data_IF_380332964881
#
_entry.id   IF_380332964881
#
_cell.length_a   1.000
_cell.length_b   1.000
_cell.length_c   1.000
_cell.angle_alpha   90.00
_cell.angle_beta   90.00
_cell.angle_gamma   90.00
#
_symmetry.space_group_name_H-M   'P 1'
#
loop_
_entity.id
_entity.type
_entity.pdbx_description
1 polymer ?
#
# COMPACT_ATOMS: atom_id res chain seq x y z
N UNK A 1 14.73 78.87 21.69
CA UNK A 1 15.01 78.98 20.44
C UNK A 1 15.61 77.67 19.56
N UNK A 2 15.35 77.46 18.64
CA UNK A 2 15.91 76.67 18.01
C UNK A 2 15.85 77.01 16.91
N UNK A 3 16.93 76.17 16.13
CA UNK A 3 17.41 77.34 14.41
C UNK A 3 17.04 76.14 13.68
N UNK A 4 15.93 76.56 12.86
CA UNK A 4 15.28 75.65 11.76
C UNK A 4 16.16 76.50 10.46
N UNK A 5 16.69 75.66 9.61
CA UNK A 5 17.01 75.90 8.24
C UNK A 5 16.33 75.72 7.17
N UNK A 6 15.60 76.77 6.55
CA UNK A 6 15.00 76.89 5.13
C UNK A 6 15.59 77.24 4.36
N UNK A 7 16.21 75.90 3.55
CA UNK A 7 16.72 76.00 1.94
C UNK A 7 15.67 75.66 1.00
N UNK A 8 15.67 77.01 0.18
CA UNK A 8 14.29 77.48 -0.96
C UNK A 8 14.43 76.41 -2.03
N UNK A 9 15.42 75.22 -2.18
CA UNK A 9 15.23 75.03 -3.14
C UNK A 9 14.92 73.17 -2.98
N UNK A 10 15.21 72.77 -2.03
CA UNK A 10 14.74 71.67 -1.23
C UNK A 10 13.80 71.60 -0.36
N UNK A 11 12.61 71.16 -0.56
CA UNK A 11 11.80 71.10 0.95
C UNK A 11 12.02 69.92 1.66
N UNK A 12 13.16 70.63 2.53
CA UNK A 12 13.63 69.40 3.65
C UNK A 12 13.42 69.92 4.91
N UNK A 13 13.08 69.62 5.77
CA UNK A 13 13.24 69.96 6.95
C UNK A 13 13.82 69.26 8.06
N UNK A 14 15.39 70.02 8.51
CA UNK A 14 15.83 69.16 9.06
C UNK A 14 15.60 69.21 10.40
N UNK A 15 15.31 68.27 11.26
CA UNK A 15 15.56 68.39 12.67
C UNK A 15 17.16 68.53 13.48
N UNK A 16 17.53 68.51 14.18
CA UNK A 16 19.28 68.78 15.37
C UNK A 16 19.62 67.70 14.70
N UNK A 17 20.91 67.77 14.27
CA UNK A 17 21.45 66.80 13.68
C UNK A 17 21.87 66.33 14.54
N UNK A 18 21.72 64.34 14.68
CA UNK A 18 22.42 63.81 15.30
C UNK A 18 23.83 63.63 14.88
N UNK A 19 25.16 64.11 15.52
CA UNK A 19 26.37 64.21 15.12
C UNK A 19 26.81 62.84 14.67
N UNK A 20 26.94 62.40 13.49
CA UNK A 20 27.83 61.98 12.97
C UNK A 20 28.82 62.20 12.05
N UNK A 21 29.72 61.93 12.96
CA UNK A 21 31.13 62.62 12.31
C UNK A 21 31.28 62.41 10.70
N UNK A 22 31.76 62.87 9.87
CA UNK A 22 32.40 63.25 8.71
C UNK A 22 30.96 63.59 7.47
N UNK A 23 30.67 64.31 7.41
CA UNK A 23 30.59 65.59 6.50
C UNK A 23 31.04 67.17 7.08
N UNK A 24 32.13 67.67 7.04
CA UNK A 24 32.43 68.70 7.28
C UNK A 24 32.04 69.70 5.92
N UNK A 25 30.30 70.36 6.28
CA UNK A 25 30.02 71.64 5.59
C UNK A 25 31.04 72.58 5.07
N UNK A 26 31.31 72.28 3.55
CA UNK A 26 32.57 72.71 3.35
C UNK A 26 32.42 74.45 2.35
N UNK A 27 30.82 74.44 2.34
CA UNK A 27 30.42 75.99 2.37
C UNK A 27 29.74 76.57 3.24
N UNK A 28 30.47 78.36 3.91
CA UNK A 28 29.46 78.85 4.60
C UNK A 28 28.17 79.26 4.41
N UNK A 29 26.81 78.85 5.46
CA UNK A 29 26.08 79.50 5.34
C UNK A 29 25.94 80.89 5.64
N UNK A 30 25.76 81.49 4.76
CA UNK A 30 24.85 83.08 4.99
C UNK A 30 24.38 83.27 6.05
N UNK A 31 24.61 83.86 6.86
CA UNK A 31 23.50 84.20 8.13
C UNK A 31 22.19 85.18 7.88
N UNK A 32 22.15 85.53 6.27
CA UNK A 32 20.56 85.95 5.65
C UNK A 32 19.69 84.79 5.42
N UNK A 33 19.94 83.16 5.31
CA UNK A 33 19.19 81.94 5.54
C UNK A 33 18.77 81.47 7.12
N UNK A 34 18.99 81.97 7.60
CA UNK A 34 18.59 81.42 9.16
C UNK A 34 17.65 81.90 10.00
N UNK A 35 16.31 81.43 9.58
CA UNK A 35 15.25 82.10 10.75
C UNK A 35 15.26 81.53 11.86
N UNK A 36 15.23 82.79 12.72
CA UNK A 36 15.15 82.67 13.78
C UNK A 36 13.52 82.02 14.76
N UNK A 37 12.77 80.95 14.79
CA UNK A 37 11.43 80.68 15.04
C UNK A 37 11.37 80.51 16.32
N UNK A 38 10.40 81.66 17.23
CA UNK A 38 10.14 81.44 18.35
C UNK A 38 9.83 79.74 19.05
N UNK A 39 10.34 78.73 20.27
CA UNK A 39 9.54 77.87 20.55
C UNK A 39 7.85 77.53 20.88
N UNK A 40 7.42 78.78 21.04
CA UNK A 40 6.04 78.70 20.87
C UNK A 40 5.47 78.62 19.46
N UNK A 41 6.17 79.07 18.53
CA UNK A 41 5.68 78.47 16.71
C UNK A 41 5.89 77.21 16.68
N UNK A 42 7.51 76.86 17.37
CA UNK A 42 6.98 75.49 17.13
C UNK A 42 6.37 74.43 17.35
N UNK A 43 6.10 74.65 18.98
CA UNK A 43 5.15 74.30 19.81
C UNK A 43 3.28 74.48 19.02
N UNK A 44 2.88 75.47 18.69
CA UNK A 44 2.10 75.58 17.77
C UNK A 44 1.92 74.81 16.28
N UNK A 45 3.07 74.59 15.85
CA UNK A 45 3.11 73.79 14.73
C UNK A 45 2.88 72.25 14.79
N UNK A 46 3.61 71.94 16.19
CA UNK A 46 3.78 70.19 16.43
C UNK A 46 1.88 70.41 17.31
N UNK A 47 1.26 71.28 17.58
CA UNK A 47 -0.03 70.73 17.95
C UNK A 47 -1.10 71.37 16.66
N UNK A 48 -0.56 71.57 15.85
CA UNK A 48 -1.59 71.74 14.32
C UNK A 48 -2.53 73.12 15.71
N UNK A 49 -1.93 73.45 16.32
CA UNK A 49 -3.01 74.95 16.15
C UNK A 49 -3.45 76.06 15.50
N UNK A 50 -4.37 76.51 15.18
CA UNK A 50 -4.24 77.39 13.68
C UNK A 50 -4.14 79.04 14.61
N UNK A 51 -5.02 78.96 15.55
CA UNK A 51 -4.77 80.75 16.51
C UNK A 51 -3.12 80.47 17.24
N UNK A 52 -2.62 79.78 17.37
CA UNK A 52 -1.01 80.00 17.47
C UNK A 52 -0.39 79.82 16.72
N UNK A 53 -0.60 79.45 15.23
CA UNK A 53 0.22 79.63 13.90
C UNK A 53 -0.08 81.02 13.24
N UNK A 54 -1.72 81.54 13.04
CA UNK A 54 -1.85 82.63 12.46
C UNK A 54 -0.72 83.66 12.92
N UNK A 55 -0.33 84.47 13.81
CA UNK A 55 0.36 85.33 14.59
C UNK A 55 1.97 85.30 13.59
N UNK A 56 2.42 84.07 13.20
CA UNK A 56 3.18 83.57 12.46
C UNK A 56 3.41 83.62 10.97
N UNK A 57 2.04 83.39 10.55
CA UNK A 57 1.78 82.65 8.99
C UNK A 57 0.79 83.46 8.37
N UNK A 58 -0.08 84.49 9.00
CA UNK A 58 -1.59 85.01 8.38
C UNK A 58 -2.08 84.25 7.39
N UNK A 59 -2.14 84.66 6.29
CA UNK A 59 -3.11 83.98 5.56
C UNK A 59 -2.54 82.58 4.81
N UNK A 60 -1.40 82.02 5.30
CA UNK A 60 -0.83 81.17 5.21
C UNK A 60 -0.65 79.82 6.10
N UNK A 61 -2.01 80.56 7.18
CA UNK A 61 -2.04 79.52 7.89
C UNK A 61 -2.70 78.34 7.96
N UNK A 62 -3.90 78.52 6.99
CA UNK A 62 -4.54 76.98 6.49
C UNK A 62 -3.63 76.20 4.88
N UNK A 63 -2.68 77.05 4.30
CA UNK A 63 -2.00 76.26 3.45
C UNK A 63 -1.03 75.03 4.33
N UNK A 64 -0.41 75.93 5.10
CA UNK A 64 0.47 75.16 6.10
C UNK A 64 -0.44 74.11 6.69
N UNK A 65 -1.14 73.83 7.73
CA UNK A 65 -2.03 72.80 8.30
C UNK A 65 -2.49 72.02 6.83
N UNK A 66 -3.59 72.66 6.08
CA UNK A 66 -3.44 71.51 4.51
C UNK A 66 -2.54 70.53 4.80
N UNK A 67 -1.26 71.43 4.09
CA UNK A 67 0.26 70.16 3.68
C UNK A 67 0.54 69.64 4.74
N UNK A 68 0.42 69.91 6.44
CA UNK A 68 0.85 69.46 7.62
C UNK A 68 -0.50 67.53 7.33
N UNK A 69 -1.63 68.13 7.28
CA UNK A 69 -3.03 67.47 7.28
C UNK A 69 -2.58 66.11 6.30
N UNK A 70 -2.24 66.34 4.57
CA UNK A 70 -2.01 65.69 3.78
C UNK A 70 -1.01 64.95 3.92
N UNK A 71 0.61 65.44 4.29
CA UNK A 71 1.43 64.80 4.70
C UNK A 71 0.76 63.70 5.69
N UNK A 72 0.62 63.81 6.75
CA UNK A 72 0.07 62.75 7.85
C UNK A 72 -1.02 61.48 7.45
N UNK A 73 -2.06 62.05 6.26
CA UNK A 73 -2.53 60.76 5.57
C UNK A 73 -1.85 60.07 4.78
N UNK A 74 -1.04 60.94 3.99
CA UNK A 74 -0.06 60.16 3.34
C UNK A 74 0.71 59.04 4.16
N UNK A 75 1.09 59.07 5.50
CA UNK A 75 1.66 58.78 6.31
C UNK A 75 1.00 57.55 7.01
N UNK A 76 0.42 57.82 7.25
CA UNK A 76 -0.68 56.90 8.05
C UNK A 76 -1.30 55.62 6.92
N UNK A 77 -1.09 55.95 5.43
CA UNK A 77 -1.73 55.30 4.10
C UNK A 77 -0.03 54.64 3.79
N UNK A 78 0.88 54.87 4.32
CA UNK A 78 2.20 54.12 4.05
C UNK A 78 2.37 53.14 5.15
N UNK A 79 1.90 53.54 6.60
CA UNK A 79 2.18 52.96 7.55
C UNK A 79 0.96 51.52 7.34
N UNK A 80 -0.29 51.78 6.81
CA UNK A 80 -0.89 50.71 6.78
C UNK A 80 -0.51 49.63 5.97
N UNK A 81 0.10 50.59 4.60
CA UNK A 81 0.68 49.57 3.15
C UNK A 81 1.61 48.35 4.16
N UNK A 82 2.62 49.05 5.01
CA UNK A 82 3.55 48.13 5.72
C UNK A 82 3.09 47.12 6.44
N UNK A 83 2.25 47.72 7.29
CA UNK A 83 1.36 46.50 8.07
C UNK A 83 0.81 45.49 7.73
N UNK A 84 0.47 46.36 6.53
CA UNK A 84 -0.33 44.74 5.63
C UNK A 84 0.68 43.84 4.83
N UNK A 85 1.83 44.73 4.70
CA UNK A 85 3.05 43.80 3.51
C UNK A 85 3.46 42.94 4.97
N UNK A 86 3.65 43.24 6.18
CA UNK A 86 4.01 42.17 7.56
C UNK A 86 3.06 41.18 7.75
N UNK A 87 1.78 41.27 7.61
CA UNK A 87 0.67 40.12 7.91
C UNK A 87 1.00 39.10 6.70
N UNK A 88 0.59 39.41 5.02
CA UNK A 88 1.21 38.74 4.42
C UNK A 88 2.51 38.08 4.38
N UNK A 89 3.57 38.58 4.59
CA UNK A 89 5.05 38.01 4.84
C UNK A 89 4.48 36.92 6.05
N UNK A 90 3.93 37.37 6.56
CA UNK A 90 3.63 36.41 7.92
C UNK A 90 2.76 35.10 7.74
N UNK A 91 1.78 35.24 7.09
CA UNK A 91 0.83 33.97 6.15
C UNK A 91 1.49 33.86 5.33
N UNK A 92 2.46 33.72 4.39
CA UNK A 92 3.21 33.19 3.98
C UNK A 92 4.54 32.19 4.79
N UNK A 93 4.96 32.62 5.56
CA UNK A 93 5.77 31.88 6.32
C UNK A 93 5.14 30.62 7.06
N UNK A 94 3.61 31.16 7.79
CA UNK A 94 2.71 29.72 8.10
C UNK A 94 2.33 28.73 6.46
N UNK A 95 2.32 29.52 5.80
CA UNK A 95 1.83 28.46 4.64
C UNK A 95 3.52 27.36 4.18
N UNK A 96 4.56 28.20 4.14
CA UNK A 96 5.51 27.16 4.12
C UNK A 96 6.09 26.12 5.36
N UNK A 97 5.12 26.42 6.74
CA UNK A 97 5.21 25.80 7.64
C UNK A 97 4.81 24.73 7.36
N UNK A 98 3.34 24.50 6.86
CA UNK A 98 2.21 23.89 6.31
C UNK A 98 3.11 22.66 5.25
N UNK A 99 3.44 23.36 4.33
CA UNK A 99 4.72 23.05 3.01
C UNK A 99 5.61 22.17 3.63
N UNK A 100 6.22 22.34 4.78
CA UNK A 100 7.45 21.54 5.29
C UNK A 100 6.56 20.43 5.97
N UNK A 101 5.76 20.67 6.82
CA UNK A 101 5.48 19.43 7.06
C UNK A 101 4.30 18.00 6.15
N UNK A 102 4.03 18.77 5.21
CA UNK A 102 3.93 18.07 3.77
C UNK A 102 4.58 16.87 3.55
N UNK A 103 6.02 17.95 2.98
CA UNK A 103 6.82 17.49 2.37
C UNK A 103 7.63 15.91 3.27
N UNK A 104 7.49 16.49 4.80
CA UNK A 104 8.17 15.63 5.64
C UNK A 104 7.20 13.95 5.70
N UNK A 105 5.24 14.53 5.44
CA UNK A 105 5.23 13.23 5.35
C UNK A 105 5.41 12.63 3.88
N UNK A 106 5.18 13.15 2.85
CA UNK A 106 5.61 12.62 1.34
C UNK A 106 7.05 11.61 1.28
N UNK A 107 8.00 11.65 1.97
CA UNK A 107 9.26 11.29 2.54
C UNK A 107 9.57 10.29 3.24
N UNK A 108 8.18 10.28 4.28
CA UNK A 108 7.98 8.92 4.95
C UNK A 108 7.24 8.04 4.05
N UNK A 109 6.24 8.51 3.83
CA UNK A 109 5.49 7.45 2.64
C UNK A 109 6.31 7.17 1.64
N UNK A 110 7.28 7.61 1.09
CA UNK A 110 8.52 6.98 0.23
C UNK A 110 9.40 6.52 0.77
N UNK A 111 9.42 6.09 1.67
CA UNK A 111 10.16 5.06 2.45
C UNK A 111 9.14 4.07 2.56
N UNK A 112 8.28 4.22 2.75
CA UNK A 112 7.05 2.83 3.32
C UNK A 112 7.47 2.44 1.94
N UNK A 113 6.98 3.05 0.78
CA UNK A 113 6.71 2.67 -0.53
C UNK A 113 7.90 1.86 -0.93
N UNK A 114 9.29 2.45 -1.12
CA UNK A 114 10.27 1.58 -1.34
C UNK A 114 10.50 0.64 -0.48
N UNK A 115 10.06 0.55 0.97
CA UNK A 115 10.23 -1.02 1.49
C UNK A 115 9.26 -2.01 0.93
N UNK A 116 8.13 -1.13 0.73
CA UNK A 116 7.24 -2.23 -0.02
C UNK A 116 7.75 -2.87 -1.31
N UNK A 117 8.39 -2.29 -2.21
CA UNK A 117 8.62 -2.50 -3.82
C UNK A 117 10.07 -3.76 -2.86
N UNK A 118 10.97 -3.17 -2.84
CA UNK A 118 11.65 -4.45 -2.16
C UNK A 118 11.19 -5.89 -1.81
N UNK A 119 9.82 -5.87 -0.68
CA UNK A 119 9.49 -6.83 -0.51
C UNK A 119 8.66 -7.54 -1.41
N UNK A 120 8.28 -6.77 -2.84
CA UNK A 120 7.32 -7.13 -4.12
C UNK A 120 8.27 -7.94 -4.89
N UNK A 121 9.52 -7.16 -4.93
CA UNK A 121 10.85 -7.70 -5.60
C UNK A 121 11.10 -9.15 -5.36
N UNK A 122 11.65 -9.27 -4.06
CA UNK A 122 11.83 -10.94 -3.64
C UNK A 122 10.57 -11.54 -3.57
N UNK A 123 9.32 -11.17 -3.69
CA UNK A 123 8.10 -11.96 -3.99
C UNK A 123 8.05 -12.67 -5.47
N UNK A 124 8.06 -11.31 -6.15
CA UNK A 124 8.10 -11.80 -7.36
C UNK A 124 8.98 -13.03 -7.80
N UNK A 125 10.40 -12.89 -7.84
CA UNK A 125 11.90 -13.81 -7.87
C UNK A 125 11.46 -15.24 -6.80
N UNK A 126 10.79 -15.13 -5.76
CA UNK A 126 10.24 -16.54 -5.01
C UNK A 126 8.97 -17.42 -5.82
N UNK A 127 7.90 -16.46 -6.32
CA UNK A 127 7.06 -16.97 -7.04
C UNK A 127 7.87 -17.63 -8.62
N UNK A 128 8.63 -16.45 -9.15
CA UNK A 128 9.21 -17.22 -10.43
C UNK A 128 10.27 -18.54 -10.21
N UNK A 129 10.76 -19.00 -9.21
CA UNK A 129 11.63 -19.89 -8.72
C UNK A 129 10.83 -21.50 -8.22
N UNK A 130 9.56 -20.98 -7.72
CA UNK A 130 8.67 -21.76 -7.58
C UNK A 130 7.78 -22.49 -8.84
N UNK A 131 7.70 -21.57 -9.73
CA UNK A 131 6.87 -21.28 -11.18
C UNK A 131 7.79 -22.68 -11.84
N UNK A 132 9.28 -22.62 -11.52
CA UNK A 132 10.16 -23.01 -12.50
C UNK A 132 10.29 -24.39 -12.49
N UNK A 133 10.43 -24.10 -10.53
CA UNK A 133 10.24 -26.39 -9.80
C UNK A 133 8.88 -27.02 -10.18
N UNK A 134 8.00 -26.28 -10.48
CA UNK A 134 6.38 -26.84 -10.62
C UNK A 134 6.59 -26.80 -12.10
N UNK A 135 7.03 -26.41 -13.11
CA UNK A 135 7.11 -27.10 -14.25
C UNK A 135 7.92 -27.96 -14.38
N UNK A 136 9.03 -27.80 -14.17
CA UNK A 136 10.42 -29.03 -13.67
C UNK A 136 9.38 -30.39 -13.51
N UNK A 137 8.67 -30.48 -12.37
CA UNK A 137 7.85 -31.26 -11.38
C UNK A 137 6.88 -31.83 -12.95
N UNK A 138 6.12 -31.15 -13.04
CA UNK A 138 5.18 -31.42 -14.46
C UNK A 138 5.82 -32.20 -15.30
N UNK A 139 6.66 -31.78 -16.04
CA UNK A 139 7.59 -32.58 -17.01
C UNK A 139 8.07 -33.69 -16.69
N UNK A 140 8.37 -34.01 -15.14
CA UNK A 140 9.12 -35.36 -14.91
C UNK A 140 7.71 -36.13 -14.94
N UNK A 141 6.14 -35.65 -14.38
CA UNK A 141 5.13 -36.48 -13.82
C UNK A 141 4.41 -36.86 -15.30
N UNK A 142 4.68 -36.09 -16.39
CA UNK A 142 4.14 -36.48 -17.60
C UNK A 142 5.44 -37.65 -18.59
N UNK A 143 6.67 -37.93 -18.00
CA UNK A 143 7.39 -39.30 -18.02
C UNK A 143 6.65 -40.03 -17.27
N UNK A 144 6.81 -39.80 -16.42
CA UNK A 144 6.04 -41.33 -15.26
C UNK A 144 5.12 -41.84 -16.00
N UNK A 145 4.09 -40.61 -16.29
CA UNK A 145 2.66 -41.62 -16.46
C UNK A 145 2.80 -41.99 -18.28
N UNK A 146 4.17 -41.42 -19.24
CA UNK A 146 3.91 -42.17 -20.27
C UNK A 146 4.40 -43.88 -19.97
N UNK A 147 5.37 -43.63 -19.19
CA UNK A 147 6.07 -45.22 -18.48
C UNK A 147 5.02 -45.75 -18.10
N UNK A 148 3.56 -45.21 -17.57
CA UNK A 148 2.39 -46.07 -16.69
C UNK A 148 1.90 -46.60 -17.91
N UNK A 149 1.92 -45.92 -18.99
CA UNK A 149 0.68 -46.12 -19.85
C UNK A 149 1.69 -47.53 -21.05
N UNK A 150 2.74 -47.27 -21.20
CA UNK A 150 3.67 -48.46 -22.02
C UNK A 150 3.46 -50.02 -20.51
N UNK A 151 3.30 -49.49 -19.72
CA UNK A 151 3.35 -50.48 -18.56
C UNK A 151 2.33 -51.77 -18.88
N UNK A 152 1.11 -50.06 -18.81
CA UNK A 152 -0.21 -50.93 -19.35
C UNK A 152 -0.65 -51.56 -20.51
N UNK A 153 0.02 -50.67 -21.27
CA UNK A 153 0.07 -51.58 -23.22
C UNK A 153 1.00 -52.75 -22.82
N UNK A 154 1.96 -53.22 -22.37
CA UNK A 154 2.25 -54.57 -22.20
C UNK A 154 1.36 -55.59 -20.94
N UNK A 155 1.23 -55.16 -20.52
CA UNK A 155 0.14 -56.11 -19.13
C UNK A 155 -0.95 -56.21 -19.89
N UNK A 156 -1.35 -56.01 -20.87
CA UNK A 156 -2.63 -55.89 -21.97
C UNK A 156 -2.20 -56.90 -23.21
N UNK A 157 -1.09 -56.90 -23.59
CA UNK A 157 -0.20 -57.89 -24.55
C UNK A 157 0.02 -58.82 -23.58
N UNK A 158 0.43 -59.12 -22.13
CA UNK A 158 0.57 -60.19 -21.69
C UNK A 158 -0.76 -61.14 -21.07
N UNK A 159 -1.74 -60.44 -20.85
CA UNK A 159 -3.12 -61.00 -20.18
C UNK A 159 -3.62 -61.27 -22.00
N UNK A 160 -3.63 -60.77 -23.26
CA UNK A 160 -3.86 -61.23 -23.87
C UNK A 160 -3.08 -62.54 -24.44
N UNK A 161 -2.15 -63.21 -24.45
CA UNK A 161 -1.36 -64.07 -24.08
C UNK A 161 -1.39 -65.28 -23.72
N UNK A 162 -2.43 -64.96 -22.47
CA UNK A 162 -2.35 -65.96 -21.24
C UNK A 162 -4.21 -66.16 -21.63
N UNK A 163 -4.99 -65.04 -22.33
CA UNK A 163 -6.04 -65.76 -22.71
C UNK A 163 -5.90 -66.85 -23.52
N UNK A 164 -4.84 -66.54 -24.69
CA UNK A 164 -4.81 -67.65 -25.77
C UNK A 164 -4.72 -68.95 -25.10
N UNK A 165 -3.53 -69.31 -24.33
CA UNK A 165 -3.26 -70.33 -23.50
C UNK A 165 -4.36 -70.95 -22.58
N UNK A 166 -5.24 -70.11 -22.26
CA UNK A 166 -6.35 -71.08 -21.67
C UNK A 166 -7.14 -71.23 -22.58
N UNK A 167 -7.47 -70.87 -23.98
CA UNK A 167 -8.25 -71.06 -25.05
C UNK A 167 -8.02 -72.17 -25.47
N UNK A 168 -6.61 -72.24 -25.94
CA UNK A 168 -6.15 -73.58 -26.17
C UNK A 168 -6.43 -74.54 -25.27
N UNK A 169 -6.20 -74.65 -24.16
CA UNK A 169 -6.17 -75.44 -22.80
C UNK A 169 -7.71 -76.07 -22.89
N UNK A 170 -8.67 -74.88 -23.15
CA UNK A 170 -9.93 -75.81 -23.35
C UNK A 170 -10.55 -76.47 -24.51
N UNK A 171 -9.96 -76.58 -25.66
CA UNK A 171 -10.01 -77.07 -26.66
C UNK A 171 -9.41 -78.39 -26.91
N UNK A 172 -8.06 -78.57 -26.15
CA UNK A 172 -7.24 -79.81 -26.05
C UNK A 172 -8.12 -80.72 -24.62
N UNK A 173 -8.89 -80.14 -23.85
CA UNK A 173 -9.61 -80.82 -22.86
C UNK A 173 -11.04 -81.20 -23.25
N UNK A 174 -11.49 -80.41 -24.17
CA UNK A 174 -12.51 -80.74 -24.82
C UNK A 174 -12.07 -82.33 -25.80
N UNK A 175 -10.83 -82.04 -26.90
CA UNK A 175 -10.96 -83.02 -27.67
C UNK A 175 -10.55 -84.00 -26.95
N UNK A 176 -9.88 -84.71 -25.49
CA UNK A 176 -9.53 -85.21 -24.69
C UNK A 176 -10.89 -86.07 -24.52
N UNK A 177 -12.05 -85.28 -23.72
CA UNK A 177 -13.39 -85.52 -23.54
C UNK A 177 -13.90 -86.29 -24.36
N UNK A 178 -13.87 -85.97 -26.04
CA UNK A 178 -13.91 -86.45 -27.25
C UNK A 178 -13.38 -87.86 -27.10
N UNK A 179 -11.91 -87.86 -27.16
CA UNK A 179 -11.88 -89.10 -27.02
C UNK A 179 -12.11 -90.21 -26.16
N UNK A 180 -12.14 -89.92 -25.00
CA UNK A 180 -12.37 -90.54 -23.42
C UNK A 180 -14.00 -91.48 -23.99
N UNK A 181 -14.75 -90.39 -24.49
CA UNK A 181 -16.39 -90.96 -25.16
C UNK A 181 -16.27 -91.69 -26.20
N UNK A 182 -14.96 -91.80 -26.93
CA UNK A 182 -15.14 -92.81 -28.12
C UNK A 182 -14.90 -94.44 -27.32
N UNK A 183 -13.51 -94.37 -26.27
CA UNK A 183 -13.11 -95.37 -25.35
C UNK A 183 -14.24 -95.70 -24.79
N UNK A 184 -15.10 -95.41 -23.86
CA UNK A 184 -16.03 -95.95 -23.12
C UNK A 184 -17.21 -96.40 -24.50
N UNK A 185 -17.38 -96.27 -25.67
CA UNK A 185 -18.13 -97.12 -26.72
C UNK A 185 -17.23 -98.03 -26.99
N UNK A 186 -16.00 -98.28 -26.95
CA UNK A 186 -15.13 -99.16 -27.54
C UNK A 186 -15.49 -100.10 -26.09
N UNK A 187 -15.37 -99.87 -24.70
CA UNK A 187 -15.43 -100.61 -23.89
C UNK A 187 -16.97 -101.11 -23.50
N UNK A 188 -18.11 -100.53 -23.64
CA UNK A 188 -19.27 -101.06 -23.85
C UNK A 188 -19.49 -102.05 -24.79
N UNK A 189 -18.94 -102.11 -26.07
CA UNK A 189 -19.12 -102.97 -26.91
C UNK A 189 -17.74 -104.37 -26.81
N UNK A 190 -16.91 -103.96 -25.84
CA UNK A 190 -16.19 -104.99 -25.37
C UNK A 190 -17.05 -105.74 -24.26
N UNK A 191 -17.72 -105.29 -23.08
CA UNK A 191 -18.99 -105.72 -22.45
C UNK A 191 -19.87 -106.33 -23.12
N UNK A 192 -20.77 -105.84 -24.44
CA UNK A 192 -21.35 -106.66 -24.79
C UNK A 192 -21.05 -108.51 -25.50
N UNK A 193 -19.63 -108.63 -26.12
CA UNK A 193 -18.94 -109.28 -26.64
C UNK A 193 -18.86 -110.39 -25.46
N UNK A 194 -18.15 -109.84 -24.22
CA UNK A 194 -18.09 -110.34 -22.92
C UNK A 194 -19.13 -111.14 -22.32
N UNK A 195 -20.37 -110.35 -22.27
CA UNK A 195 -21.56 -110.59 -21.94
C UNK A 195 -22.57 -111.78 -22.87
N UNK A 196 -22.23 -111.97 -24.24
CA UNK A 196 -22.31 -112.41 -25.14
C UNK A 196 -21.51 -114.11 -24.97
N UNK A 197 -20.36 -113.82 -25.01
CA UNK A 197 -18.89 -114.89 -24.73
C UNK A 197 -19.20 -115.91 -23.53
N UNK A 198 -19.85 -115.06 -22.62
CA UNK A 198 -20.37 -115.87 -21.29
C UNK A 198 -21.83 -116.61 -21.27
N UNK A 199 -22.62 -116.07 -22.07
CA UNK A 199 -23.61 -116.75 -22.64
C UNK A 199 -23.36 -118.20 -23.60
N UNK A 200 -22.37 -117.90 -24.26
CA UNK A 200 -22.09 -118.85 -25.34
C UNK A 200 -21.49 -120.18 -24.73
N UNK A 201 -20.19 -119.55 -23.33
CA UNK A 201 -19.83 -120.54 -23.18
C UNK A 201 -20.79 -121.30 -21.84
N UNK A 202 -21.85 -120.78 -21.04
CA UNK A 202 -22.71 -121.01 -20.43
C UNK A 202 -23.79 -122.05 -21.29
N UNK A 203 -23.96 -122.17 -22.68
CA UNK A 203 -24.34 -122.58 -23.47
C UNK A 203 -24.07 -124.17 -24.09
N UNK A 204 -22.36 -124.08 -23.52
CA UNK A 204 -21.14 -124.85 -24.29
C UNK A 204 -21.01 -125.74 -23.68
N UNK A 205 -21.24 -124.84 -21.67
CA UNK A 205 -21.29 -125.76 -20.61
C UNK A 205 -22.17 -126.73 -20.31
N UNK A 206 -23.47 -126.29 -20.69
CA UNK A 206 -24.65 -127.29 -20.64
C UNK A 206 -24.78 -128.21 -21.58
N UNK A 207 -24.04 -128.05 -22.84
CA UNK A 207 -23.96 -128.99 -23.88
C UNK A 207 -23.09 -129.96 -23.38
N UNK A 208 -21.71 -129.87 -23.04
CA UNK A 208 -21.40 -130.71 -22.44
C UNK A 208 -21.23 -131.45 -21.41
N UNK A 209 -22.41 -130.65 -20.36
CA UNK A 209 -22.94 -131.53 -19.28
C UNK A 209 -23.94 -132.94 -20.20
N UNK A 210 -24.53 -132.25 -20.99
CA UNK A 210 -25.46 -132.95 -21.55
C UNK A 210 -24.60 -134.09 -22.71
N UNK A 211 -23.77 -134.40 -22.91
CA UNK A 211 -23.26 -135.27 -23.58
C UNK A 211 -22.42 -136.16 -22.80
N UNK A 212 -22.08 -136.19 -21.33
CA UNK A 212 -22.11 -137.31 -20.62
C UNK A 212 -20.31 -137.23 -20.34
N UNK A 213 -20.05 -138.68 -20.28
CA UNK A 213 -18.44 -138.80 -20.10
C UNK A 213 -17.85 -138.19 -21.57
N UNK A 214 -18.23 -138.41 -22.68
CA UNK A 214 -17.38 -137.74 -24.24
C UNK A 214 -17.21 -135.96 -23.70
N UNK A 215 -18.05 -135.30 -22.91
CA UNK A 215 -18.18 -134.06 -22.85
C UNK A 215 -17.49 -133.56 -21.71
N UNK A 216 -16.49 -134.10 -20.84
CA UNK A 216 -15.42 -133.89 -20.08
C UNK A 216 -14.53 -132.68 -20.30
N UNK A 217 -13.90 -132.84 -21.26
CA UNK A 217 -12.78 -132.20 -21.75
C UNK A 217 -13.54 -130.66 -22.46
N UNK A 218 -14.78 -130.38 -23.11
CA UNK A 218 -15.39 -129.49 -23.74
C UNK A 218 -15.80 -128.62 -22.29
N UNK A 219 -16.21 -129.23 -21.18
CA UNK A 219 -16.83 -128.75 -20.06
C UNK A 219 -15.60 -127.82 -19.38
N UNK A 220 -14.52 -128.12 -19.28
CA UNK A 220 -13.51 -127.50 -18.39
C UNK A 220 -12.94 -126.48 -19.78
N UNK A 221 -12.88 -126.64 -21.27
CA UNK A 221 -12.91 -125.26 -21.59
C UNK A 221 -13.86 -124.41 -21.75
N UNK A 222 -15.32 -124.80 -21.50
CA UNK A 222 -16.56 -123.97 -21.36
C UNK A 222 -16.31 -123.37 -20.34
N UNK A 223 -15.80 -124.27 -18.73
CA UNK A 223 -15.54 -123.28 -17.48
C UNK A 223 -14.86 -122.20 -17.79
N UNK A 224 -13.54 -122.48 -18.09
CA UNK A 224 -12.38 -121.61 -18.23
C UNK A 224 -12.84 -120.35 -19.24
N UNK A 225 -13.60 -120.76 -20.32
CA UNK A 225 -14.06 -119.10 -21.13
C UNK A 225 -15.01 -118.18 -20.55
N UNK A 226 -15.66 -119.12 -19.64
CA UNK A 226 -17.15 -118.67 -18.92
C UNK A 226 -16.24 -117.70 -17.82
N UNK A 227 -15.54 -117.94 -17.05
CA UNK A 227 -14.74 -117.63 -15.90
C UNK A 227 -13.46 -116.00 -16.17
N UNK A 228 -13.14 -116.40 -18.16
CA UNK A 228 -12.93 -115.34 -18.58
C UNK A 228 -13.69 -113.97 -19.31
N UNK A 229 -14.61 -114.87 -19.66
CA UNK A 229 -15.81 -113.91 -20.22
C UNK A 229 -16.00 -113.06 -18.74
N UNK A 230 -16.09 -113.65 -17.49
CA UNK A 230 -16.73 -112.83 -16.42
C UNK A 230 -15.56 -111.82 -15.79
N UNK A 231 -14.39 -112.07 -16.03
CA UNK A 231 -13.04 -111.12 -15.51
C UNK A 231 -13.09 -110.20 -16.36
N UNK A 232 -13.47 -110.62 -17.78
CA UNK A 232 -13.40 -109.50 -18.89
C UNK A 232 -14.66 -108.34 -18.81
N UNK A 233 -15.66 -108.69 -18.54
CA UNK A 233 -17.15 -108.06 -17.94
C UNK A 233 -16.87 -107.39 -16.90
N UNK A 234 -16.00 -107.95 -15.67
CA UNK A 234 -15.59 -106.98 -14.19
C UNK A 234 -14.13 -106.27 -14.58
N UNK A 235 -13.62 -106.05 -15.65
CA UNK A 235 -12.94 -105.29 -15.71
C UNK A 235 -13.18 -104.79 -16.89
N UNK A 236 -13.94 -104.21 -17.30
CA UNK A 236 -14.90 -103.31 -18.42
C UNK A 236 -15.81 -102.23 -17.49
N UNK A 237 -16.22 -103.06 -16.89
CA UNK A 237 -17.15 -102.34 -15.90
C UNK A 237 -16.40 -101.21 -14.81
N UNK A 238 -15.27 -102.02 -14.66
CA UNK A 238 -13.89 -101.09 -14.14
C UNK A 238 -13.50 -99.58 -15.43
N UNK A 239 -13.43 -100.21 -16.11
CA UNK A 239 -12.50 -99.43 -17.07
C UNK A 239 -13.94 -97.96 -17.34
N UNK A 240 -14.88 -98.46 -17.17
CA UNK A 240 -16.40 -97.58 -17.25
C UNK A 240 -16.61 -96.55 -16.34
N UNK A 241 -16.21 -97.17 -14.98
CA UNK A 241 -16.41 -95.92 -13.50
C UNK A 241 -15.02 -95.50 -13.80
N UNK A 242 -14.16 -95.68 -14.51
CA UNK A 242 -12.57 -94.69 -14.37
C UNK A 242 -12.84 -93.48 -15.56
N UNK A 243 -13.79 -94.40 -16.81
CA UNK A 243 -14.04 -93.28 -17.61
C UNK A 243 -14.71 -92.29 -17.59
N UNK A 244 -16.08 -92.53 -17.03
CA UNK A 244 -17.17 -91.89 -16.24
C UNK A 244 -16.16 -90.78 -15.30
N UNK A 245 -15.18 -91.05 -14.39
CA UNK A 245 -15.14 -90.42 -13.25
C UNK A 245 -13.86 -89.15 -14.32
N UNK A 246 -12.78 -89.83 -14.91
CA UNK A 246 -12.26 -88.74 -16.00
C UNK A 246 -13.14 -87.95 -16.89
N UNK A 247 -14.65 -88.01 -17.44
CA UNK A 247 -15.17 -87.38 -17.73
C UNK A 247 -15.63 -86.11 -17.44
N UNK A 248 -16.27 -86.63 -15.38
CA UNK A 248 -16.29 -85.65 -14.94
C UNK A 248 -15.32 -84.64 -14.42
N UNK A 249 -14.22 -85.24 -14.29
CA UNK A 249 -12.90 -84.57 -14.12
C UNK A 249 -12.64 -83.45 -15.11
N UNK A 250 -12.88 -83.84 -16.68
CA UNK A 250 -12.73 -82.88 -17.81
C UNK A 250 -13.61 -81.80 -18.08
N UNK A 251 -15.13 -82.12 -17.62
CA UNK A 251 -15.70 -80.98 -17.44
C UNK A 251 -15.72 -79.70 -16.38
N UNK A 252 -15.19 -80.22 -15.24
CA UNK A 252 -14.87 -79.55 -13.98
C UNK A 252 -13.55 -78.93 -14.47
N UNK A 253 -12.94 -79.57 -14.97
CA UNK A 253 -11.86 -78.15 -15.93
C UNK A 253 -12.17 -77.35 -16.67
N UNK A 254 -12.89 -77.37 -17.74
CA UNK A 254 -13.47 -77.32 -18.66
C UNK A 254 -14.19 -75.85 -18.07
N UNK A 255 -14.78 -75.59 -16.82
CA UNK A 255 -15.26 -74.80 -16.46
C UNK A 255 -14.77 -73.75 -15.56
N UNK A 256 -13.66 -74.59 -15.00
CA UNK A 256 -12.71 -73.54 -14.42
C UNK A 256 -12.11 -73.02 -15.12
N UNK A 257 -11.20 -73.52 -16.28
CA UNK A 257 -10.67 -72.80 -17.16
C UNK A 257 -11.77 -71.42 -17.89
N UNK A 258 -13.10 -71.68 -17.73
CA UNK A 258 -13.56 -70.74 -18.82
C UNK A 258 -14.05 -69.32 -17.88
N UNK A 259 -14.47 -69.85 -16.48
CA UNK A 259 -14.08 -68.53 -15.20
C UNK A 259 -12.92 -68.33 -15.36
N UNK A 260 -11.65 -68.48 -15.44
CA UNK A 260 -10.83 -68.50 -15.66
C UNK A 260 -10.24 -67.55 -16.70
N UNK A 261 -11.05 -67.25 -17.97
CA UNK A 261 -10.94 -66.88 -18.76
C UNK A 261 -11.70 -65.48 -18.89
N UNK A 262 -12.74 -65.42 -18.34
CA UNK A 262 -13.51 -64.48 -17.95
C UNK A 262 -13.04 -63.38 -16.99
N UNK A 263 -11.96 -63.96 -16.18
CA UNK A 263 -11.21 -63.38 -15.13
C UNK A 263 -9.89 -62.36 -15.63
N UNK A 264 -9.37 -63.00 -16.57
CA UNK A 264 -8.78 -62.85 -17.49
C UNK A 264 -8.81 -61.57 -18.55
N UNK A 265 -10.26 -61.85 -18.89
CA UNK A 265 -10.59 -60.82 -19.49
C UNK A 265 -11.11 -59.43 -18.89
N UNK A 266 -11.44 -59.83 -17.69
CA UNK A 266 -12.00 -58.75 -16.38
C UNK A 266 -10.98 -57.59 -16.35
N UNK A 267 -9.34 -59.04 -16.10
CA UNK A 267 -8.43 -58.10 -15.53
C UNK A 267 -7.80 -57.55 -17.20
N UNK A 268 -7.74 -57.51 -18.23
CA UNK A 268 -7.40 -56.93 -19.05
C UNK A 268 -8.23 -55.32 -19.64
N UNK A 269 -9.73 -55.57 -19.31
CA UNK A 269 -10.54 -54.10 -19.54
C UNK A 269 -10.03 -52.97 -18.28
N UNK A 270 -9.55 -53.81 -17.38
CA UNK A 270 -9.04 -53.28 -15.82
C UNK A 270 -8.19 -52.25 -16.48
N UNK A 271 -6.80 -53.04 -16.58
CA UNK A 271 -5.73 -52.41 -17.24
C UNK A 271 -6.11 -51.74 -18.46
N UNK A 272 -6.85 -52.04 -19.27
CA UNK A 272 -6.90 -50.92 -20.39
C UNK A 272 -7.79 -49.53 -19.78
N UNK A 273 -8.43 -49.45 -18.94
CA UNK A 273 -9.24 -48.61 -17.95
C UNK A 273 -7.64 -47.36 -17.68
N UNK A 274 -7.02 -48.48 -17.13
CA UNK A 274 -5.68 -47.58 -16.27
C UNK A 274 -4.83 -46.93 -17.37
N UNK A 275 -4.27 -47.25 -18.38
CA UNK A 275 -3.87 -47.45 -19.18
C UNK A 275 -4.76 -45.72 -20.06
N UNK A 276 -5.88 -45.83 -20.12
CA UNK A 276 -6.20 -44.63 -20.36
C UNK A 276 -6.59 -43.79 -19.11
N UNK A 277 -6.84 -43.99 -17.94
CA UNK A 277 -6.41 -42.95 -16.88
C UNK A 277 -5.15 -41.92 -17.37
N UNK A 278 -3.74 -43.23 -17.69
CA UNK A 278 -2.49 -42.58 -17.67
C UNK A 278 -2.33 -41.48 -18.45
N UNK A 279 -3.10 -41.22 -19.83
CA UNK A 279 -3.34 -40.87 -20.84
C UNK A 279 -3.95 -39.37 -20.50
N UNK A 280 -4.89 -39.78 -19.60
CA UNK A 280 -5.75 -38.25 -19.27
C UNK A 280 -4.82 -37.44 -18.11
N UNK A 281 -4.18 -38.40 -17.17
CA UNK A 281 -3.24 -38.12 -16.58
C UNK A 281 -2.17 -37.09 -17.17
N UNK A 282 -1.52 -37.30 -17.94
CA UNK A 282 -0.42 -36.88 -19.31
C UNK A 282 -1.41 -35.54 -19.51
N UNK A 283 -2.30 -35.39 -19.99
CA UNK A 283 -2.88 -34.47 -20.74
C UNK A 283 -3.15 -33.11 -19.66
N UNK A 284 -3.62 -33.67 -18.69
CA UNK A 284 -4.05 -33.01 -17.51
C UNK A 284 -2.51 -31.80 -17.03
N UNK A 285 -1.50 -32.51 -16.64
CA UNK A 285 0.05 -32.34 -15.97
C UNK A 285 0.29 -31.55 -17.49
N UNK A 286 0.21 -31.83 -18.55
CA UNK A 286 0.43 -30.62 -19.72
C UNK A 286 -0.41 -29.10 -19.87
N UNK A 287 -1.00 -29.25 -19.55
CA UNK A 287 -2.20 -28.07 -18.91
C UNK A 287 -1.59 -27.18 -17.59
N UNK A 288 -0.74 -27.80 -16.59
CA UNK A 288 0.11 -27.35 -15.89
C UNK A 288 1.09 -26.70 -16.10
N UNK A 289 2.01 -27.68 -17.01
CA UNK A 289 3.08 -27.34 -17.99
C UNK A 289 2.58 -25.35 -18.73
N UNK A 290 1.90 -25.49 -19.58
CA UNK A 290 1.12 -24.57 -20.38
C UNK A 290 1.01 -23.01 -19.26
N UNK A 291 0.27 -23.28 -17.79
CA UNK A 291 0.24 -22.79 -16.84
C UNK A 291 1.46 -22.01 -16.46
N UNK A 292 2.32 -22.63 -16.46
CA UNK A 292 3.41 -22.42 -15.64
C UNK A 292 4.36 -21.38 -16.81
N UNK A 293 4.11 -21.96 -18.06
CA UNK A 293 4.51 -20.84 -18.92
C UNK A 293 4.22 -19.45 -18.82
N UNK A 294 2.64 -19.57 -19.12
CA UNK A 294 1.76 -17.96 -18.76
C UNK A 294 2.38 -17.03 -17.55
N UNK A 295 2.08 -17.86 -16.60
CA UNK A 295 2.80 -17.32 -14.96
C UNK A 295 4.33 -16.56 -14.85
N UNK A 296 5.47 -17.31 -16.14
CA UNK A 296 6.53 -16.83 -15.98
C UNK A 296 6.37 -15.27 -16.90
N UNK A 297 5.34 -15.72 -17.92
CA UNK A 297 5.50 -14.23 -18.57
C UNK A 297 4.91 -13.02 -17.99
N UNK A 298 3.88 -13.50 -16.99
CA UNK A 298 3.07 -12.59 -16.05
C UNK A 298 4.38 -11.93 -15.27
N UNK A 299 5.26 -13.09 -14.54
CA UNK A 299 5.96 -12.33 -13.41
C UNK A 299 7.75 -11.77 -14.21
N UNK A 300 7.61 -11.80 -15.51
CA UNK A 300 8.26 -10.76 -16.31
C UNK A 300 7.85 -9.64 -16.59
N UNK A 301 6.38 -8.85 -16.53
CA UNK A 301 6.11 -8.15 -17.15
C UNK A 301 5.82 -7.13 -15.45
N UNK A 302 5.28 -8.46 -14.53
CA UNK A 302 5.51 -7.27 -12.89
C UNK A 302 6.71 -7.21 -12.58
N UNK A 303 8.00 -8.34 -13.08
CA UNK A 303 9.28 -7.13 -12.24
C UNK A 303 9.43 -6.30 -13.26
N UNK A 304 9.09 -5.89 -14.25
CA UNK A 304 9.38 -4.60 -15.15
C UNK A 304 8.37 -3.49 -14.17
N UNK A 305 7.12 -3.59 -14.35
CA UNK A 305 6.61 -2.69 -13.35
C UNK A 305 6.86 -2.22 -11.86
N UNK A 306 7.89 -3.36 -11.43
CA UNK A 306 8.46 -3.16 -9.87
C UNK A 306 9.51 -2.50 -9.78
N UNK A 307 10.36 -2.22 -11.07
CA UNK A 307 11.68 -1.88 -11.59
C UNK A 307 11.35 -0.21 -11.49
N UNK A 308 9.77 -0.14 -12.57
CA UNK A 308 9.43 1.20 -12.74
C UNK A 308 8.89 1.85 -11.76
N UNK A 309 8.60 1.52 -11.11
CA UNK A 309 7.78 1.85 -9.68
C UNK A 309 8.91 2.29 -8.75
N UNK A 310 10.16 1.41 -8.93
CA UNK A 310 11.21 1.86 -7.92
C UNK A 310 11.98 2.78 -8.36
N UNK A 311 11.90 3.05 -9.71
CA UNK A 311 12.04 3.99 -10.14
C UNK A 311 11.77 5.09 -10.14
N UNK A 312 10.01 5.52 -10.03
CA UNK A 312 9.24 6.38 -9.48
C UNK A 312 9.28 6.77 -8.08
N UNK A 313 9.69 6.13 -7.09
CA UNK A 313 10.24 6.35 -5.95
C UNK A 313 11.53 6.81 -5.61
N UNK A 314 12.44 6.77 -6.00
CA UNK A 314 13.75 7.68 -6.44
C UNK A 314 13.64 8.87 -6.62
N UNK A 315 12.86 8.94 -8.05
CA UNK A 315 12.70 10.54 -8.25
C UNK A 315 11.56 11.42 -7.38
N UNK A 316 10.06 10.72 -6.78
CA UNK A 316 9.84 11.30 -5.84
C UNK A 316 10.72 11.55 -4.53
N UNK A 317 11.48 11.11 -4.09
CA UNK A 317 13.09 11.11 -3.29
C UNK A 317 13.61 12.14 -3.27
N UNK A 318 13.90 12.21 -4.64
CA UNK A 318 14.63 13.62 -5.28
C UNK A 318 13.79 14.93 -4.95
N UNK A 319 12.84 14.68 -5.85
CA UNK A 319 11.65 15.73 -5.63
C UNK A 319 11.82 16.36 -4.23
N UNK A 320 11.16 15.72 -3.06
CA UNK A 320 10.85 15.39 -1.76
C UNK A 320 13.07 16.56 -1.12
N UNK A 321 13.44 16.06 -1.46
CA UNK A 321 14.64 16.75 -1.48
C UNK A 321 15.10 18.11 -1.83
N UNK A 322 14.49 18.63 -3.14
CA UNK A 322 14.56 19.79 -3.62
C UNK A 322 13.44 20.77 -2.85
N UNK A 323 12.47 20.07 -2.59
CA UNK A 323 11.13 21.00 -2.27
C UNK A 323 11.77 21.49 -0.66
N UNK A 324 12.68 20.82 0.13
CA UNK A 324 12.91 21.25 1.47
C UNK A 324 14.11 22.44 1.08
N UNK A 325 14.82 22.18 -0.26
CA UNK A 325 15.67 23.48 -0.58
C UNK A 325 14.91 24.50 -0.99
N UNK A 326 13.81 24.46 -1.71
CA UNK A 326 12.97 25.26 -2.60
C UNK A 326 12.25 26.54 -0.91
N UNK A 327 11.62 25.38 -0.28
CA UNK A 327 11.35 25.94 1.14
C UNK A 327 12.14 26.70 2.04
N UNK A 328 13.24 26.56 2.31
CA UNK A 328 14.71 26.82 3.09
C UNK A 328 14.70 28.50 2.60
N UNK A 329 14.91 28.45 0.89
CA UNK A 329 15.01 29.57 0.32
C UNK A 329 13.78 30.58 0.21
N UNK A 330 12.66 30.12 0.51
CA UNK A 330 11.41 30.34 0.81
C UNK A 330 11.58 31.93 2.29
N UNK A 331 11.48 30.84 2.86
CA UNK A 331 11.97 31.29 4.35
C UNK A 331 13.24 32.34 4.50
N UNK A 332 14.35 32.28 4.00
CA UNK A 332 15.35 32.85 4.21
C UNK A 332 14.69 34.63 3.31
N UNK A 333 14.07 34.28 2.67
CA UNK A 333 14.07 35.41 1.81
C UNK A 333 12.53 36.21 2.66
N UNK A 334 11.73 35.65 3.35
CA UNK A 334 11.11 36.44 4.11
C UNK A 334 11.69 36.68 5.36
N UNK A 335 12.68 36.34 5.84
CA UNK A 335 13.58 36.40 7.08
C UNK A 335 14.43 37.48 6.36
N UNK A 336 14.64 38.17 5.42
CA UNK A 336 15.41 39.12 4.99
C UNK A 336 14.31 40.33 4.97
N UNK A 337 13.28 40.08 4.47
CA UNK A 337 12.03 41.13 4.18
C UNK A 337 11.75 41.80 5.77
N UNK A 338 11.24 41.09 6.60
CA UNK A 338 11.13 41.40 7.84
C UNK A 338 11.72 42.47 8.55
N UNK A 339 12.96 42.32 8.62
CA UNK A 339 13.32 43.91 9.27
C UNK A 339 13.29 45.41 8.67
N UNK A 340 13.03 44.94 7.11
CA UNK A 340 13.11 46.11 6.17
C UNK A 340 11.51 46.56 6.43
N UNK A 341 10.74 45.67 6.62
CA UNK A 341 8.82 46.12 6.86
C UNK A 341 9.42 47.02 8.79
N UNK A 342 9.79 45.85 9.69
CA UNK A 342 10.22 46.61 10.86
C UNK A 342 10.88 48.09 11.21
N UNK A 343 11.39 48.07 10.60
CA UNK A 343 12.76 49.48 10.01
C UNK A 343 11.81 50.43 9.73
N UNK A 344 10.63 50.24 8.62
CA UNK A 344 9.86 51.23 7.90
C UNK A 344 9.00 51.78 8.97
N UNK A 345 8.00 50.89 9.49
CA UNK A 345 7.44 50.93 10.45
C UNK A 345 7.65 51.47 11.85
N UNK A 346 8.90 51.11 12.35
CA UNK A 346 9.46 52.22 13.85
C UNK A 346 9.92 53.64 12.96
N UNK A 347 9.98 53.98 11.56
CA UNK A 347 10.24 55.38 11.36
C UNK A 347 9.27 55.89 11.16
N UNK A 348 8.05 55.38 11.01
CA UNK A 348 6.89 56.20 10.99
C UNK A 348 6.16 56.26 12.48
N UNK A 349 6.64 55.47 13.39
CA UNK A 349 6.29 55.72 14.69
C UNK A 349 6.70 57.01 15.00
N UNK A 350 8.62 57.36 14.75
CA UNK A 350 9.02 58.02 15.81
C UNK A 350 8.37 58.84 14.84
N UNK A 351 8.09 59.47 13.57
CA UNK A 351 7.18 60.58 13.31
C UNK A 351 6.53 60.87 13.51
N UNK A 352 5.79 60.08 14.64
CA UNK A 352 4.47 60.41 15.54
C UNK A 352 3.41 60.37 14.38
N UNK A 353 3.30 59.54 13.21
CA UNK A 353 2.17 59.25 12.44
C UNK A 353 0.58 58.66 13.02
N UNK A 354 -0.40 59.27 12.94
CA UNK A 354 -1.49 59.02 13.64
C UNK A 354 -1.78 57.83 13.71
N UNK A 355 -2.12 57.32 14.64
CA UNK A 355 -2.19 55.56 15.60
C UNK A 355 -1.36 55.05 14.92
N UNK A 356 0.42 55.24 14.52
CA UNK A 356 0.90 54.46 14.70
C UNK A 356 1.31 53.91 15.32
N UNK A 357 1.21 53.71 17.28
CA UNK A 357 1.22 52.84 18.19
C UNK A 357 0.54 51.53 17.67
N UNK A 358 -0.78 51.68 17.31
CA UNK A 358 -1.65 50.99 17.39
C UNK A 358 -0.97 49.70 15.62
N UNK A 359 -0.56 50.76 15.05
CA UNK A 359 -0.29 50.14 13.83
C UNK A 359 0.92 49.25 13.63
N UNK A 360 1.77 49.99 14.78
CA UNK A 360 3.36 48.86 14.82
C UNK A 360 3.02 47.84 16.07
N UNK A 361 1.71 47.58 16.94
CA UNK A 361 1.26 46.81 17.70
C UNK A 361 1.14 45.39 17.20
N UNK A 362 0.21 45.63 15.56
CA UNK A 362 -0.24 44.84 14.94
C UNK A 362 0.86 44.19 14.26
N UNK A 363 2.01 44.73 13.59
CA UNK A 363 3.38 44.50 13.02
C UNK A 363 3.89 42.93 14.23
N UNK A 364 4.11 43.93 15.13
CA UNK A 364 4.67 43.46 16.78
C UNK A 364 4.12 42.04 16.52
N UNK A 365 2.88 42.00 16.52
CA UNK A 365 2.17 40.33 16.95
C UNK A 365 2.35 39.51 15.70
N UNK A 366 2.47 39.92 14.62
CA UNK A 366 2.95 39.75 13.31
C UNK A 366 4.17 38.42 13.29
N UNK A 367 5.55 39.81 13.50
CA UNK A 367 7.05 39.25 13.81
C UNK A 367 6.77 38.04 14.94
N UNK A 368 5.90 38.48 16.45
CA UNK A 368 5.98 37.08 17.49
C UNK A 368 5.04 35.68 16.85
N UNK A 369 4.04 35.84 16.16
CA UNK A 369 3.66 34.59 15.53
C UNK A 369 4.75 34.00 14.34
N UNK A 370 5.34 34.88 14.08
CA UNK A 370 6.17 34.10 12.72
C UNK A 370 7.49 33.62 13.46
N UNK A 371 7.96 34.02 14.88
CA UNK A 371 9.35 33.34 15.83
C UNK A 371 8.63 32.33 16.26
N UNK A 372 7.82 32.01 16.58
CA UNK A 372 6.50 30.53 16.62
C UNK A 372 6.95 29.76 15.46
N UNK A 373 6.17 29.75 14.51
CA UNK A 373 6.24 29.26 12.74
C UNK A 373 8.18 28.78 13.33
N UNK A 374 8.55 29.80 13.19
CA UNK A 374 10.24 29.38 12.45
C UNK A 374 11.01 28.44 14.00
N UNK A 375 9.79 28.52 15.16
CA UNK A 375 10.36 27.33 16.13
C UNK A 375 9.89 25.99 15.89
N UNK A 376 8.87 25.94 15.50
CA UNK A 376 8.61 24.97 15.22
C UNK A 376 9.58 24.26 13.65
N UNK A 377 9.36 25.24 12.71
CA UNK A 377 10.57 24.68 11.65
C UNK A 377 11.89 24.36 12.15
N UNK A 378 12.34 24.35 13.07
CA UNK A 378 13.41 24.01 14.14
C UNK A 378 14.81 25.21 13.78
N UNK A 379 14.43 26.33 13.00
CA UNK A 379 15.03 27.49 12.62
C UNK A 379 15.32 28.77 13.81
N UNK A 380 14.42 28.44 15.10
CA UNK A 380 14.31 29.41 16.13
C UNK A 380 14.34 28.99 17.49
N UNK A 381 15.01 29.10 18.82
CA UNK A 381 14.92 28.67 19.69
C UNK A 381 14.64 29.76 20.69
N UNK A 382 13.23 29.27 21.15
CA UNK A 382 12.11 30.31 22.15
C UNK A 382 12.01 29.40 23.60
N UNK A 383 12.91 30.28 24.12
CA UNK A 383 12.32 29.94 25.74
C UNK A 383 11.31 30.96 26.26
N UNK A 384 10.52 29.60 26.89
CA UNK A 384 9.14 30.35 27.28
C UNK A 384 9.27 31.88 28.48
N UNK A 385 11.01 31.63 29.10
CA UNK A 385 10.49 32.68 29.91
C UNK A 385 11.18 33.89 29.44
N UNK A 386 11.71 33.98 27.98
CA UNK A 386 12.31 34.67 27.62
C UNK A 386 11.26 35.87 26.52
N UNK A 387 9.90 34.83 26.64
CA UNK A 387 8.60 35.68 25.39
C UNK A 387 7.91 36.64 26.49
N UNK A 388 7.90 37.88 25.79
CA UNK A 388 6.88 38.66 26.54
C UNK A 388 5.19 37.91 26.43
N UNK A 389 4.71 38.95 27.81
CA UNK A 389 3.42 38.29 28.29
C UNK A 389 2.71 39.59 27.54
N UNK A 390 1.38 39.44 28.03
CA UNK A 390 0.22 40.24 26.90
C UNK A 390 0.43 41.94 27.92
N UNK A 391 1.15 41.43 29.15
CA UNK A 391 1.43 43.40 29.61
C UNK A 391 2.78 43.97 29.20
N UNK A 392 3.86 43.00 29.27
CA UNK A 392 5.22 43.42 28.55
C UNK A 392 5.64 44.01 27.34
N UNK A 393 4.65 43.70 26.13
CA UNK A 393 4.45 44.06 24.79
C UNK A 393 4.37 45.42 24.49
N UNK A 394 4.52 45.52 23.40
CA UNK A 394 4.28 46.66 23.27
C UNK A 394 2.95 47.84 23.53
N UNK A 395 1.98 46.39 22.61
CA UNK A 395 0.54 46.91 22.69
C UNK A 395 0.01 46.75 24.52
N UNK A 396 0.22 45.73 25.32
CA UNK A 396 0.23 46.02 26.91
C UNK A 396 0.70 47.19 27.18
N UNK A 397 1.80 47.60 27.07
CA UNK A 397 2.29 48.91 27.70
C UNK A 397 1.65 49.98 27.29
N UNK A 398 1.31 50.59 25.96
CA UNK A 398 0.53 50.98 25.57
C UNK A 398 -1.01 51.34 25.77
N UNK A 399 -1.79 50.07 25.78
CA UNK A 399 -2.67 49.40 26.72
C UNK A 399 -3.10 49.99 28.26
N UNK A 400 -2.03 49.70 28.80
CA UNK A 400 -1.86 50.09 30.51
C UNK A 400 -1.59 51.29 30.65
N UNK A 401 -0.75 52.28 29.63
CA UNK A 401 -0.55 53.59 29.97
C UNK A 401 -1.86 54.47 28.98
N UNK A 402 -3.02 53.61 28.62
CA UNK A 402 -3.78 54.91 27.47
C UNK A 402 -4.87 55.54 28.88
N UNK A 403 -4.94 56.68 28.92
CA UNK A 403 -5.99 57.38 29.75
C UNK A 403 -7.22 58.36 29.20
N UNK A 404 -7.06 58.26 27.63
CA UNK A 404 -7.76 58.82 26.88
C UNK A 404 -9.31 58.16 26.91
N UNK A 405 -10.68 58.66 27.65
CA UNK A 405 -11.87 58.66 27.78
C UNK A 405 -12.38 58.02 26.52
N UNK A 406 -11.92 58.51 25.27
CA UNK A 406 -12.20 58.41 24.19
C UNK A 406 -12.05 56.94 23.39
N UNK A 407 -10.99 56.54 23.75
CA UNK A 407 -10.13 55.18 23.51
C UNK A 407 -11.16 54.33 24.24
N UNK A 408 -10.85 54.30 25.72
CA UNK A 408 -11.51 53.51 26.55
C UNK A 408 -12.58 53.44 26.57
N UNK A 409 -12.85 53.85 26.20
CA UNK A 409 -14.84 54.16 26.29
C UNK A 409 -15.31 53.25 25.28
N UNK A 410 -14.48 52.98 23.81
CA UNK A 410 -14.90 52.39 22.72
C UNK A 410 -14.70 50.90 23.16
N UNK A 411 -16.14 49.94 22.41
CA UNK A 411 -16.35 48.34 22.67
C UNK A 411 -14.91 47.37 22.61
N UNK A 412 -14.49 47.84 21.14
CA UNK A 412 -13.38 47.22 21.45
C UNK A 412 -12.67 47.03 21.93
N UNK A 413 -12.10 48.04 22.92
CA UNK A 413 -11.03 48.70 23.72
C UNK A 413 -11.23 47.58 24.95
N UNK A 414 -12.93 47.19 25.53
CA UNK A 414 -12.46 46.02 26.21
C UNK A 414 -12.49 44.90 26.12
N UNK A 415 -13.39 44.58 24.63
CA UNK A 415 -13.04 43.65 24.00
C UNK A 415 -11.30 42.61 22.86
N UNK A 416 -10.57 43.56 23.49
CA UNK A 416 -9.21 43.30 23.15
C UNK A 416 -8.47 42.79 23.92
N UNK A 417 -8.56 43.09 25.50
CA UNK A 417 -7.51 42.15 25.88
C UNK A 417 -8.00 40.78 26.16
N UNK A 418 -9.14 40.06 26.02
CA UNK A 418 -9.16 38.86 26.08
C UNK A 418 -8.17 37.71 24.86
N UNK A 419 -8.72 38.23 23.76
CA UNK A 419 -8.04 38.05 22.85
C UNK A 419 -6.35 38.19 22.60
N UNK A 420 -5.97 39.39 23.25
CA UNK A 420 -4.80 39.46 23.13
C UNK A 420 -3.29 38.95 24.78
N UNK A 421 -4.92 38.45 25.65
CA UNK A 421 -4.21 37.57 26.50
C UNK A 421 -3.63 35.96 25.76
N UNK A 422 -4.89 35.71 25.04
CA UNK A 422 -5.49 34.32 24.71
C UNK A 422 -3.63 34.15 23.92
N UNK A 423 -3.49 34.97 23.05
CA UNK A 423 -2.44 35.28 21.61
C UNK A 423 -1.10 34.65 22.54
N UNK A 424 -0.65 35.76 23.53
CA UNK A 424 0.35 35.07 24.48
C UNK A 424 0.94 33.90 25.34
N UNK A 425 -1.14 33.73 26.28
CA UNK A 425 -1.16 32.28 26.59
C UNK A 425 -0.40 31.10 25.70
N UNK A 426 -1.23 31.05 24.75
CA UNK A 426 -1.57 30.13 23.68
C UNK A 426 0.42 29.71 23.25
N UNK A 427 0.64 30.96 22.76
CA UNK A 427 2.04 31.25 22.54
C UNK A 427 3.54 30.64 23.07
N UNK A 428 3.22 30.92 24.49
CA UNK A 428 3.84 30.57 25.61
C UNK A 428 4.22 28.99 25.83
N UNK A 429 2.82 28.64 26.38
CA UNK A 429 2.20 26.94 26.38
C UNK A 429 3.15 26.40 24.88
N UNK A 430 2.96 26.97 23.48
CA UNK A 430 3.58 26.21 22.87
C UNK A 430 5.11 26.26 22.70
N UNK A 431 5.76 27.27 22.82
CA UNK A 431 7.13 27.16 23.35
C UNK A 431 7.39 26.00 24.30
N UNK A 432 6.62 25.89 25.48
CA UNK A 432 6.78 24.65 26.42
C UNK A 432 6.68 23.47 25.63
N UNK A 433 5.53 23.20 25.11
CA UNK A 433 5.11 21.79 24.67
C UNK A 433 6.08 21.26 23.29
N UNK A 434 6.53 22.24 22.96
CA UNK A 434 7.53 22.10 21.56
C UNK A 434 8.65 21.01 22.17
N UNK A 435 9.23 22.45 23.56
CA UNK A 435 10.36 21.65 24.15
C UNK A 435 10.48 20.45 25.00
N UNK A 436 9.01 20.17 25.38
CA UNK A 436 9.01 18.50 25.60
C UNK A 436 8.96 17.19 24.71
N UNK A 437 8.97 18.06 23.73
CA UNK A 437 8.90 16.75 22.16
C UNK A 437 7.61 16.33 21.68
N UNK A 438 6.18 17.53 22.59
CA UNK A 438 5.05 17.12 21.57
C UNK A 438 4.93 18.43 20.40
N UNK A 439 5.19 18.11 19.27
CA UNK A 439 5.48 18.37 17.76
C UNK A 439 3.95 19.26 17.52
N UNK A 440 2.81 18.34 18.00
CA UNK A 440 1.55 17.85 17.76
C UNK A 440 0.62 19.17 18.33
N UNK A 441 1.32 19.42 19.66
CA UNK A 441 0.75 19.83 21.13
C UNK A 441 1.09 21.40 20.71
N UNK A 442 1.90 21.52 20.30
CA UNK A 442 2.97 22.64 19.78
C UNK A 442 2.00 23.49 18.74
N UNK A 443 1.97 22.81 17.42
CA UNK A 443 1.24 23.52 16.46
C UNK A 443 -0.38 23.10 16.88
N UNK A 444 -1.16 22.77 17.51
CA UNK A 444 -2.23 22.90 17.84
C UNK A 444 -2.30 24.38 18.84
N UNK A 445 -1.45 24.52 19.86
CA UNK A 445 -1.10 25.72 20.31
C UNK A 445 -1.03 26.95 19.40
N UNK A 446 -0.48 26.86 18.99
CA UNK A 446 0.23 27.87 17.66
C UNK A 446 -1.14 28.16 16.84
N UNK A 447 -2.28 27.54 16.56
CA UNK A 447 -2.99 27.75 15.80
C UNK A 447 -4.17 28.34 16.63
N UNK A 448 -4.22 28.03 18.00
CA UNK A 448 -5.22 29.23 18.71
C UNK A 448 -4.65 30.28 18.74
N UNK A 449 -3.30 30.71 18.96
CA UNK A 449 -2.46 32.17 19.38
C UNK A 449 -2.63 32.78 17.75
N UNK A 450 -3.09 31.83 16.47
CA UNK A 450 -3.39 32.53 15.68
C UNK A 450 -4.62 33.31 15.41
N UNK A 451 -6.15 32.23 15.94
CA UNK A 451 -6.98 32.69 15.72
C UNK A 451 -7.40 33.50 17.11
N UNK A 452 -6.80 33.96 17.89
CA UNK A 452 -7.01 34.90 18.84
C UNK A 452 -5.88 36.02 18.53
N UNK A 453 -5.10 35.88 17.57
CA UNK A 453 -4.32 37.14 16.87
C UNK A 453 -4.73 37.78 15.71
N UNK A 454 -6.22 37.25 15.06
CA UNK A 454 -6.86 37.37 13.78
C UNK A 454 -7.81 38.58 14.48
N UNK A 455 -8.18 38.14 16.16
CA UNK A 455 -9.26 38.74 16.61
C UNK A 455 -8.75 40.04 17.26
N UNK A 456 -7.15 39.76 17.99
CA UNK A 456 -6.75 41.10 18.03
C UNK A 456 -6.43 42.35 16.81
N UNK A 457 -6.04 41.87 15.81
CA UNK A 457 -6.02 42.30 14.27
C UNK A 457 -7.28 43.32 14.40
N UNK A 458 -8.55 42.68 13.96
CA UNK A 458 -9.66 42.81 13.89
C UNK A 458 -10.15 44.09 14.69
N UNK A 459 -10.35 43.97 16.25
CA UNK A 459 -10.15 45.14 17.32
C UNK A 459 -9.09 46.18 17.29
N UNK A 460 -7.73 45.95 16.64
CA UNK A 460 -6.74 47.57 16.60
C UNK A 460 -7.38 47.64 15.17
N UNK A 461 -7.83 46.99 14.14
CA UNK A 461 -8.65 47.95 13.00
C UNK A 461 -10.01 49.02 13.24
N UNK A 462 -10.70 48.32 14.14
CA UNK A 462 -11.51 49.04 14.55
C UNK A 462 -11.39 50.36 15.36
N UNK A 463 -10.51 50.21 16.36
CA UNK A 463 -9.85 51.21 17.06
C UNK A 463 -9.34 52.07 16.29
N UNK A 464 -8.46 51.87 15.41
CA UNK A 464 -7.89 52.77 14.62
C UNK A 464 -8.74 53.98 13.71
N UNK A 465 -9.82 53.02 13.15
CA UNK A 465 -10.61 53.53 12.54
C UNK A 465 -11.75 54.36 13.43
N UNK A 466 -11.83 54.00 14.64
CA UNK A 466 -12.30 55.49 15.36
C UNK A 466 -11.38 56.47 15.89
N UNK A 467 -10.46 56.28 15.59
CA UNK A 467 -9.70 58.13 16.23
C UNK A 467 -9.70 58.44 14.53
N UNK A 468 -9.58 57.74 13.49
CA UNK A 468 -9.09 58.36 12.24
C UNK A 468 -10.50 59.79 12.03
N UNK A 469 -11.94 58.99 12.49
CA UNK A 469 -13.20 59.76 11.98
C UNK A 469 -13.41 60.69 13.01
N UNK A 470 -12.48 60.99 14.23
CA UNK A 470 -12.81 61.80 14.96
C UNK A 470 -12.11 62.90 14.82
N UNK A 471 -10.99 62.54 14.35
CA UNK A 471 -10.01 63.51 14.33
C UNK A 471 -10.37 64.80 12.92
N UNK A 472 -11.24 64.10 12.27
CA UNK A 472 -12.32 64.82 11.37
C UNK A 472 -13.57 65.67 11.27
N UNK A 473 -13.98 65.24 12.40
CA UNK A 473 -15.09 65.70 12.72
C UNK A 473 -15.31 66.72 13.78
N UNK A 474 -13.91 67.31 14.45
CA UNK A 474 -13.79 68.34 15.25
C UNK A 474 -13.77 69.77 14.09
N UNK A 475 -13.36 69.62 12.79
CA UNK A 475 -13.57 70.85 11.65
C UNK A 475 -15.01 71.46 11.46
N UNK A 476 -16.16 70.96 11.66
CA UNK A 476 -17.30 71.80 11.59
C UNK A 476 -17.94 72.59 12.71
#
# INVERSE_FOLDING_TARGET
>A
MRLVFLNQDERCWYGPPKCGKDKALTEPIALDDIVLVPDSFIDALLTRNADLLEPYLGDRTAEVLASFQSHSQDAEGQLKQWVEMSVTANDSVRQVAEMTRSVREVDSRTQSIASAVEELSATVNSITATSESAAAEAQEAVAVSDTGKQAAASAVSAMGAVFEVVHSAVEKVSALAEASNRIGQIVSTIEAIAKQTNLLALNATIEAARAGEAGKGFAVVAGEVKTLANQTAEATDDIRSRITELRSEMDTIVTVMKSGAETVDTGRQSIETAGSEMERLAGGITSVTDRMEEISGILIEQQSATEEIAGGVGVIARMSAENVSLIDAAIDSLERTAPIISTSIDAYVQEGAPNATIHAAKSDHMIWMRRLAQMLAGRAFLKPDELADHHSCRLGKWYDAQTDPQLTGHPAWTALIGPHKEVHRAGIAAAETFMSGDMDGAIRLIWDAGEASREVMRLLDELSGHVTEQSGTEED
#
